data_IF_948752181945
#
_entry.id   IF_948752181945
#
_cell.length_a   1.000
_cell.length_b   1.000
_cell.length_c   1.000
_cell.angle_alpha   90.00
_cell.angle_beta   90.00
_cell.angle_gamma   90.00
#
_symmetry.space_group_name_H-M   'P 1'
#
loop_
_entity.id
_entity.type
_entity.pdbx_description
1 polymer ?
#
# COMPACT_ATOMS: atom_id res chain seq x y z
N UNK A 1 -5.44 10.19 10.03
CA UNK A 1 -6.59 10.43 8.76
C UNK A 1 -6.42 9.67 7.79
N UNK A 2 -5.42 8.40 8.01
CA UNK A 2 -5.33 7.34 7.21
C UNK A 2 -5.62 6.25 6.66
N UNK A 3 -6.63 5.72 7.77
CA UNK A 3 -7.65 4.83 8.11
C UNK A 3 -8.71 4.57 6.71
N UNK A 4 -8.91 5.41 6.11
CA UNK A 4 -10.39 5.70 5.31
C UNK A 4 -10.29 5.51 3.59
N UNK A 5 -8.70 5.03 3.51
CA UNK A 5 -8.51 5.23 1.69
C UNK A 5 -8.28 3.72 1.50
N UNK A 6 -8.37 3.17 1.89
CA UNK A 6 -8.20 1.78 1.60
C UNK A 6 -9.57 0.76 1.32
N UNK A 7 -10.79 0.68 0.26
CA UNK A 7 -11.57 0.04 -0.14
C UNK A 7 -11.46 -1.16 -0.83
N UNK A 8 -12.41 -2.02 -0.98
CA UNK A 8 -12.12 -3.81 -2.04
C UNK A 8 -12.10 -3.05 -3.56
N UNK A 9 -13.14 -1.88 -3.61
CA UNK A 9 -12.79 -1.48 -4.93
C UNK A 9 -11.44 -0.39 -5.27
N UNK A 10 -11.08 0.65 -4.40
CA UNK A 10 -9.36 0.41 -4.58
C UNK A 10 -8.59 0.05 -5.16
N UNK A 11 -9.17 -1.93 -4.86
CA UNK A 11 -8.10 -3.23 -4.99
C UNK A 11 -8.12 -3.57 -6.58
N UNK A 12 -9.49 -3.02 -7.14
CA UNK A 12 -9.53 -3.49 -8.14
C UNK A 12 -9.55 -2.44 -9.39
N UNK A 13 -9.52 -1.03 -8.49
CA UNK A 13 -8.90 0.34 -9.99
C UNK A 13 -7.14 0.03 -9.31
N UNK A 14 -6.71 -0.43 -10.57
CA UNK A 14 -4.99 -0.49 -10.36
C UNK A 14 -4.35 1.11 -10.48
N UNK A 15 -5.54 2.23 -10.77
CA UNK A 15 -4.35 3.19 -10.83
C UNK A 15 -4.71 3.94 -9.11
N UNK A 16 -6.37 3.63 -9.26
CA UNK A 16 -6.64 4.47 -7.67
C UNK A 16 -5.53 3.35 -6.47
N UNK A 17 -5.04 2.35 -6.69
CA UNK A 17 -4.31 1.51 -5.83
C UNK A 17 -2.93 2.03 -6.06
N UNK A 18 -2.09 2.60 -6.75
CA UNK A 18 -0.86 3.08 -7.27
C UNK A 18 -0.29 4.44 -7.18
N UNK A 19 -2.03 5.27 -6.93
CA UNK A 19 -1.14 6.57 -6.27
C UNK A 19 -1.74 6.68 -4.54
N UNK A 20 -2.75 5.30 -4.25
CA UNK A 20 -2.46 5.05 -2.42
C UNK A 20 -0.63 4.80 -1.99
N UNK A 21 0.04 3.84 -3.35
CA UNK A 21 1.26 3.64 -2.85
C UNK A 21 2.30 4.47 -2.90
N UNK A 22 2.07 5.47 -3.94
CA UNK A 22 2.75 6.33 -4.19
C UNK A 22 3.11 7.38 -3.68
N UNK A 23 1.38 7.71 -2.21
CA UNK A 23 1.51 8.46 -1.43
C UNK A 23 1.94 8.08 -0.13
N UNK A 24 1.83 6.42 0.32
CA UNK A 24 3.25 5.77 1.11
C UNK A 24 4.20 5.76 0.70
N UNK A 25 4.68 6.03 -0.33
CA UNK A 25 6.16 5.87 -0.43
C UNK A 25 6.90 6.99 -0.70
N UNK A 26 5.59 8.40 -0.70
CA UNK A 26 6.38 9.77 -0.41
C UNK A 26 7.74 10.22 0.92
N UNK A 27 7.28 9.33 1.74
CA UNK A 27 8.55 9.74 3.06
C UNK A 27 10.09 8.69 2.61
N UNK A 28 9.80 7.73 2.14
CA UNK A 28 11.12 7.37 1.77
C UNK A 28 11.85 7.80 0.48
N UNK A 29 10.67 8.23 -0.94
CA UNK A 29 11.21 8.62 -2.02
C UNK A 29 12.06 10.14 -1.34
N UNK A 30 11.71 10.93 -0.53
CA UNK A 30 12.24 11.64 0.12
C UNK A 30 13.27 11.48 1.26
N UNK A 31 13.76 10.33 1.78
CA UNK A 31 14.62 10.40 2.89
C UNK A 31 15.45 11.01 3.26
N UNK A 32 16.49 10.86 1.63
CA UNK A 32 17.73 11.98 1.91
C UNK A 32 17.15 13.08 2.71
N UNK A 33 16.76 14.22 1.87
CA UNK A 33 15.78 14.94 2.33
C UNK A 33 15.70 15.45 3.52
N UNK A 34 14.90 14.15 4.19
CA UNK A 34 13.92 14.34 5.30
C UNK A 34 15.08 14.03 6.21
N UNK A 35 16.39 13.44 5.58
CA UNK A 35 17.40 12.72 7.08
C UNK A 35 18.40 14.68 7.20
N UNK A 36 18.22 15.12 6.09
CA UNK A 36 19.74 16.53 5.92
C UNK A 36 18.76 17.71 6.22
N UNK A 37 17.56 17.21 6.30
CA UNK A 37 16.50 18.27 7.20
C UNK A 37 16.26 18.30 8.44
N UNK A 38 16.30 17.40 9.24
CA UNK A 38 15.48 16.56 10.43
C UNK A 38 16.93 16.55 11.49
N UNK A 39 18.25 16.31 10.69
CA UNK A 39 19.53 16.49 11.64
C UNK A 39 19.73 17.60 11.39
N UNK A 40 19.95 18.94 11.48
CA UNK A 40 20.79 20.38 11.48
C UNK A 40 21.85 19.91 12.15
N UNK A 41 23.22 20.39 11.93
CA UNK A 41 23.99 20.87 12.27
C UNK A 41 24.20 21.01 13.65
N UNK A 42 25.43 20.09 14.44
CA UNK A 42 25.41 20.19 15.67
C UNK A 42 25.11 21.73 16.41
N UNK A 43 25.48 22.67 15.64
CA UNK A 43 25.38 23.99 16.57
C UNK A 43 24.05 24.62 16.19
N UNK A 44 22.86 23.98 15.90
CA UNK A 44 21.70 24.39 15.75
C UNK A 44 20.15 23.38 16.32
N UNK A 45 20.50 21.93 16.62
CA UNK A 45 19.17 21.49 17.38
C UNK A 45 19.78 21.21 18.81
N UNK A 46 18.98 21.61 19.50
CA UNK A 46 19.46 20.80 21.17
C UNK A 46 18.56 19.36 21.28
N UNK A 47 17.66 19.29 20.19
CA UNK A 47 17.06 17.76 20.04
C UNK A 47 17.23 16.60 19.34
N UNK A 48 18.62 16.97 18.41
CA UNK A 48 18.64 16.19 17.11
C UNK A 48 18.33 14.49 17.39
N UNK A 49 18.56 13.61 18.80
CA UNK A 49 17.88 12.34 19.22
C UNK A 49 16.57 12.40 18.93
N UNK A 50 15.28 13.23 19.29
CA UNK A 50 14.25 13.55 19.43
C UNK A 50 13.66 13.58 18.00
N UNK A 51 14.68 14.09 17.21
CA UNK A 51 13.94 14.53 15.93
C UNK A 51 14.18 13.46 14.91
N UNK A 52 15.29 12.34 15.26
CA UNK A 52 15.89 11.16 14.23
C UNK A 52 14.79 10.29 14.94
N UNK A 53 14.01 9.99 16.38
CA UNK A 53 13.48 9.21 16.70
C UNK A 53 11.90 9.39 15.88
N UNK A 54 11.43 10.29 16.09
CA UNK A 54 10.10 11.05 15.37
C UNK A 54 10.16 10.27 13.66
N UNK A 55 11.52 10.66 12.89
CA UNK A 55 11.25 10.25 11.44
C UNK A 55 11.26 8.55 11.14
N UNK A 56 12.32 8.17 12.65
CA UNK A 56 12.33 6.76 12.25
C UNK A 56 10.45 6.10 12.52
N UNK A 57 10.00 6.64 13.99
CA UNK A 57 8.54 6.29 13.83
C UNK A 57 7.69 6.42 12.38
N UNK A 58 7.86 7.98 11.97
CA UNK A 58 6.88 7.98 10.61
C UNK A 58 7.49 7.13 9.16
N UNK A 59 8.58 6.68 9.23
CA UNK A 59 8.72 5.89 8.35
C UNK A 59 8.14 4.45 8.84
N UNK A 60 8.34 4.23 10.16
CA UNK A 60 7.94 2.41 10.47
C UNK A 60 6.19 2.57 10.00
N UNK A 61 5.66 3.66 10.92
CA UNK A 61 3.91 3.69 10.50
C UNK A 61 3.72 3.00 8.54
N UNK A 62 4.50 4.71 7.64
CA UNK A 62 3.96 4.09 6.73
C UNK A 62 4.47 3.02 5.76
N UNK A 63 5.65 2.47 6.43
CA UNK A 63 5.79 0.43 5.62
C UNK A 63 4.33 -0.06 6.38
N UNK A 64 4.25 0.14 7.53
CA UNK A 64 3.33 -0.59 8.02
C UNK A 64 2.01 -0.62 7.36
N UNK A 65 1.70 0.43 7.19
CA UNK A 65 0.65 0.94 6.14
C UNK A 65 0.44 0.16 4.80
N UNK A 66 1.57 0.42 3.86
CA UNK A 66 2.13 0.31 2.71
C UNK A 66 1.76 -1.36 3.02
N UNK A 67 2.36 -2.36 3.81
CA UNK A 67 2.50 -3.78 3.70
C UNK A 67 0.79 -4.29 3.64
N UNK A 68 0.24 -3.29 4.96
CA UNK A 68 -1.26 -3.75 5.07
C UNK A 68 -1.99 -3.47 3.82
N UNK A 69 -1.87 -2.65 2.99
CA UNK A 69 -2.09 -1.95 1.96
C UNK A 69 -1.99 -3.25 0.67
N UNK A 70 -0.74 -3.15 0.43
CA UNK A 70 -0.28 -4.44 -0.54
C UNK A 70 -1.00 -5.81 -0.17
N UNK A 71 -0.82 -6.23 1.49
CA UNK A 71 -1.61 -8.22 1.42
C UNK A 71 -2.86 -7.30 1.49
N UNK A 72 -3.50 -6.53 1.83
CA UNK A 72 -5.15 -6.71 1.56
C UNK A 72 -5.50 -6.45 0.18
N UNK A 73 -4.80 -6.15 -0.75
CA UNK A 73 -5.48 -5.79 -2.01
C UNK A 73 -4.60 -7.27 -2.71
N UNK A 74 -3.87 -8.25 -2.49
CA UNK A 74 -3.31 -9.41 -2.64
C UNK A 74 -4.24 -10.25 -2.39
N UNK A 75 -5.08 -10.15 -0.90
CA UNK A 75 -6.04 -10.94 -0.18
C UNK A 75 -7.51 -11.05 -1.19
N UNK A 76 -7.94 -9.77 -1.47
CA UNK A 76 -8.79 -9.23 -2.08
C UNK A 76 -8.74 -9.88 -3.84
N UNK A 77 -7.89 -9.79 -4.34
CA UNK A 77 -7.38 -10.87 -5.56
C UNK A 77 -6.98 -11.88 -5.71
N UNK A 78 -6.66 -12.78 -4.48
CA UNK A 78 -6.49 -14.07 -4.06
C UNK A 78 -8.16 -15.00 -3.93
N UNK A 79 -9.41 -13.89 -3.31
CA UNK A 79 -10.16 -14.19 -2.98
C UNK A 79 -11.09 -14.70 -4.28
N UNK A 80 -11.19 -13.43 -5.05
CA UNK A 80 -11.97 -13.35 -6.41
C UNK A 80 -11.48 -14.52 -7.19
N UNK A 81 -10.13 -14.94 -7.64
CA UNK A 81 -9.80 -15.57 -8.17
C UNK A 81 -10.85 -17.41 -7.96
N UNK A 82 -10.11 -17.60 -6.01
CA UNK A 82 -10.91 -18.44 -5.39
C UNK A 82 -12.28 -18.95 -6.16
N UNK A 83 -12.94 -17.44 -5.88
CA UNK A 83 -14.62 -17.70 -6.09
C UNK A 83 -14.93 -17.82 -7.69
N UNK A 84 -14.15 -17.42 -8.18
CA UNK A 84 -14.50 -17.80 -10.03
C UNK A 84 -13.66 -19.03 -10.54
N UNK A 85 -13.04 -19.73 -10.05
CA UNK A 85 -12.18 -21.11 -9.92
C UNK A 85 -13.38 -22.03 -9.49
N UNK A 86 -13.99 -22.00 -8.38
CA UNK A 86 -14.92 -22.45 -7.85
C UNK A 86 -15.99 -22.37 -8.78
N UNK A 87 -16.75 -20.99 -9.17
CA UNK A 87 -18.15 -21.15 -10.13
C UNK A 87 -17.49 -21.85 -11.60
N UNK A 88 -16.10 -21.74 -12.20
CA UNK A 88 -15.87 -22.61 -13.58
C UNK A 88 -16.07 -24.27 -13.47
N UNK A 89 -15.95 -24.86 -11.68
CA UNK A 89 -15.68 -25.89 -11.72
C UNK A 89 -17.18 -26.35 -11.56
N UNK A 90 -18.73 -25.28 -11.21
CA UNK A 90 -19.46 -25.94 -11.06
C UNK A 90 -20.38 -25.56 -12.53
N UNK A 91 -19.59 -24.85 -13.58
CA UNK A 91 -20.18 -24.47 -14.69
C UNK A 91 -18.78 -24.30 -15.52
N UNK A 92 -18.45 -25.26 -16.40
CA UNK A 92 -16.91 -25.56 -16.89
C UNK A 92 -17.60 -24.53 -18.20
N UNK A 93 -18.19 -24.52 -18.71
CA UNK A 93 -19.08 -23.92 -20.13
C UNK A 93 -19.35 -22.29 -20.03
N UNK A 94 -19.56 -22.16 -19.11
CA UNK A 94 -19.94 -20.23 -18.53
C UNK A 94 -18.99 -19.24 -19.13
N UNK A 95 -19.33 -19.17 -19.99
CA UNK A 95 -18.85 -17.85 -21.06
C UNK A 95 -18.34 -16.63 -20.11
N UNK A 96 -19.35 -16.18 -19.63
CA UNK A 96 -19.06 -14.93 -18.52
C UNK A 96 -17.69 -15.23 -17.26
N UNK A 97 -18.14 -16.06 -16.44
CA UNK A 97 -16.88 -16.99 -16.01
C UNK A 97 -15.61 -16.55 -16.30
N UNK A 98 -15.21 -17.95 -17.17
CA UNK A 98 -13.85 -17.79 -18.15
C UNK A 98 -13.90 -16.19 -18.78
N UNK A 99 -14.29 -15.36 -19.36
CA UNK A 99 -14.07 -13.97 -19.77
C UNK A 99 -13.65 -13.27 -18.14
N UNK A 100 -14.32 -13.46 -16.85
CA UNK A 100 -14.07 -12.41 -15.77
C UNK A 100 -12.51 -13.47 -15.41
N UNK A 101 -12.31 -14.08 -15.44
CA UNK A 101 -10.82 -15.33 -14.55
C UNK A 101 -9.57 -14.85 -15.84
N UNK A 102 -9.86 -14.65 -16.83
CA UNK A 102 -9.18 -13.76 -17.92
C UNK A 102 -8.58 -12.52 -17.78
N UNK A 103 -9.45 -11.66 -17.13
CA UNK A 103 -9.21 -10.36 -16.82
C UNK A 103 -8.37 -10.12 -15.26
N UNK A 104 -8.18 -11.47 -14.63
CA UNK A 104 -7.41 -11.35 -13.57
C UNK A 104 -6.44 -11.91 -14.04
#
# INVERSE_FOLDING_TARGET
MAAHMMTPATCEDFLAFQEILKKLRKVDDNIVYALNTTIPTESFAPNGPGMCKELYEKLLSSYSQREKAIKGCLQVSSDRVHSLKEERSKNPDNIDVLKRLRKE
#
